data_IF_137445647294
#
_entry.id   IF_137445647294
#
_cell.length_a   1.000
_cell.length_b   1.000
_cell.length_c   1.000
_cell.angle_alpha   90.00
_cell.angle_beta   90.00
_cell.angle_gamma   90.00
#
_symmetry.space_group_name_H-M   'P 1'
#
loop_
_entity.id
_entity.type
_entity.pdbx_description
1 polymer ?
#
# COMPACT_ATOMS: atom_id res chain seq x y z
N UNK A 1 -57.16 39.77 -0.98
CA UNK A 1 -56.34 38.84 -1.56
C UNK A 1 -54.64 39.31 -1.36
N UNK A 2 -54.44 39.21 -0.48
CA UNK A 2 -52.81 39.35 -0.24
C UNK A 2 -52.14 37.96 0.73
N UNK A 3 -52.36 37.00 0.75
CA UNK A 3 -52.05 36.43 1.61
C UNK A 3 -51.38 34.93 1.52
N UNK A 4 -52.01 34.35 -0.34
CA UNK A 4 -51.46 33.35 -0.44
C UNK A 4 -50.32 33.38 -1.24
N UNK A 5 -49.68 34.29 -1.72
CA UNK A 5 -48.41 34.36 -2.51
C UNK A 5 -46.73 34.18 -1.52
N UNK A 6 -47.36 34.48 -0.40
CA UNK A 6 -45.61 33.99 0.63
C UNK A 6 -45.80 33.00 1.51
N UNK A 7 -46.37 31.63 0.82
CA UNK A 7 -46.43 30.55 1.68
C UNK A 7 -45.85 29.28 0.53
N UNK A 8 -45.91 29.80 -1.15
CA UNK A 8 -45.78 29.38 -1.62
C UNK A 8 -43.75 29.31 -2.33
N UNK A 9 -43.34 30.99 -1.93
CA UNK A 9 -41.98 30.65 -2.48
C UNK A 9 -41.48 30.47 -0.94
N UNK A 10 -41.62 29.94 0.38
CA UNK A 10 -41.27 29.63 1.52
C UNK A 10 -40.85 27.95 0.95
N UNK A 11 -42.14 27.06 0.94
CA UNK A 11 -41.86 25.86 0.70
C UNK A 11 -40.95 25.57 -0.41
N UNK A 12 -40.95 26.51 -1.55
CA UNK A 12 -39.64 26.18 -3.01
C UNK A 12 -38.41 26.13 -2.30
N UNK A 13 -38.11 26.82 -1.08
CA UNK A 13 -36.80 27.21 -0.89
C UNK A 13 -36.38 25.79 0.27
N UNK A 14 -37.37 25.87 0.22
CA UNK A 14 -37.14 24.16 1.52
C UNK A 14 -36.28 23.18 1.23
N UNK A 15 -37.75 22.62 -0.12
CA UNK A 15 -37.13 21.98 -1.02
C UNK A 15 -36.06 22.16 -2.07
N UNK A 16 -35.62 23.00 -2.64
CA UNK A 16 -34.50 23.18 -2.69
C UNK A 16 -33.06 23.47 -1.99
N UNK A 17 -33.44 23.76 -0.97
CA UNK A 17 -32.17 23.43 0.30
C UNK A 17 -31.97 21.78 0.55
N UNK A 18 -32.99 21.50 0.57
CA UNK A 18 -32.92 20.08 0.74
C UNK A 18 -32.25 19.25 -0.31
N UNK A 19 -32.54 19.62 -1.32
CA UNK A 19 -31.86 18.59 -2.85
C UNK A 19 -30.94 18.90 -2.46
N UNK A 20 -30.22 20.29 -2.79
CA UNK A 20 -28.40 20.41 -2.79
C UNK A 20 -28.06 19.67 -1.38
N UNK A 21 -28.53 20.04 -0.46
CA UNK A 21 -27.85 18.88 0.74
C UNK A 21 -27.59 17.47 0.62
N UNK A 22 -28.50 17.22 -0.18
CA UNK A 22 -28.63 15.50 -1.09
C UNK A 22 -27.80 15.46 -1.97
N UNK A 23 -27.60 16.41 -2.99
CA UNK A 23 -26.61 16.51 -3.63
C UNK A 23 -25.34 16.34 -3.40
N UNK A 24 -25.17 17.16 -2.51
CA UNK A 24 -23.50 17.69 -1.60
C UNK A 24 -23.52 15.87 -0.79
N UNK A 25 -24.36 15.86 0.22
CA UNK A 25 -23.94 14.06 0.61
C UNK A 25 -23.79 13.16 -0.58
N UNK A 26 -24.21 13.16 -1.63
CA UNK A 26 -23.63 12.01 -2.80
C UNK A 26 -22.91 12.55 -3.11
N UNK A 27 -22.03 13.66 -3.27
CA UNK A 27 -20.53 13.75 -4.05
C UNK A 27 -19.64 13.84 -2.98
N UNK A 28 -19.77 13.46 -1.61
CA UNK A 28 -19.00 12.79 -0.46
C UNK A 28 -19.04 11.35 -0.41
N UNK A 29 -19.57 10.30 -0.90
CA UNK A 29 -19.30 9.17 -1.05
C UNK A 29 -17.78 8.89 -1.94
N UNK A 30 -16.65 9.21 -1.14
CA UNK A 30 -15.21 9.01 -1.73
C UNK A 30 -15.54 7.82 -2.33
N UNK A 31 -15.02 7.20 -3.52
CA UNK A 31 -14.23 6.19 -3.90
C UNK A 31 -13.30 5.58 -3.12
N UNK A 32 -13.62 5.15 -2.09
CA UNK A 32 -12.64 4.26 -1.15
C UNK A 32 -11.82 3.70 -1.76
N UNK A 33 -10.61 3.88 -2.72
CA UNK A 33 -9.96 2.92 -3.20
C UNK A 33 -9.33 2.10 -2.07
N UNK A 34 -9.26 0.83 -2.34
CA UNK A 34 -8.51 0.02 -1.59
C UNK A 34 -6.84 0.06 -1.72
N UNK A 35 -6.30 0.58 -2.64
CA UNK A 35 -4.86 0.56 -3.09
C UNK A 35 -4.51 1.91 -2.32
N UNK A 36 -3.38 1.44 -1.18
CA UNK A 36 -2.92 2.40 -0.64
C UNK A 36 -1.36 2.24 -0.92
N UNK A 37 -0.73 3.04 -0.34
CA UNK A 37 0.93 3.19 -0.39
C UNK A 37 1.38 2.12 0.16
N UNK A 38 2.83 2.08 0.38
CA UNK A 38 3.61 1.13 1.37
C UNK A 38 3.79 1.91 3.01
N UNK A 39 3.81 3.08 2.93
CA UNK A 39 4.02 3.82 3.82
C UNK A 39 2.87 4.08 4.38
N UNK A 40 2.05 4.49 3.83
CA UNK A 40 0.56 4.24 4.72
C UNK A 40 -0.12 2.89 5.31
N UNK A 41 0.32 1.55 4.36
CA UNK A 41 0.33 0.22 5.26
C UNK A 41 1.30 0.27 6.40
N UNK A 42 2.13 0.56 6.06
CA UNK A 42 3.07 0.46 7.56
C UNK A 42 2.68 1.41 8.57
N UNK A 43 1.72 2.43 8.23
CA UNK A 43 0.92 2.92 9.89
C UNK A 43 0.12 2.55 10.34
N UNK A 44 -0.53 1.51 9.06
CA UNK A 44 -1.82 0.78 9.41
C UNK A 44 -1.71 -0.31 10.60
N UNK A 45 -0.64 -0.97 9.82
CA UNK A 45 -0.04 -2.14 10.71
C UNK A 45 0.44 -1.62 11.89
N UNK A 46 1.62 -0.50 12.15
CA UNK A 46 1.41 -0.25 13.42
C UNK A 46 0.36 0.00 14.57
N UNK A 47 -0.39 0.48 13.71
CA UNK A 47 -1.68 1.65 14.58
C UNK A 47 -2.64 -0.09 15.00
N UNK A 48 -2.71 -1.42 14.31
CA UNK A 48 -2.90 -2.57 14.91
C UNK A 48 -2.28 -3.45 15.81
N UNK A 49 -1.14 -2.92 16.24
CA UNK A 49 0.40 -3.71 16.61
C UNK A 49 0.89 -4.38 16.04
N UNK A 50 0.96 -4.94 14.82
CA UNK A 50 2.18 -5.71 14.10
C UNK A 50 3.11 -5.19 13.98
N UNK A 51 4.20 -5.63 14.34
CA UNK A 51 5.67 -5.35 14.02
C UNK A 51 6.45 -4.77 12.87
N UNK A 52 6.84 -3.31 12.32
CA UNK A 52 7.06 -3.09 11.29
C UNK A 52 8.59 -2.41 11.05
N UNK A 53 9.34 -2.17 10.42
CA UNK A 53 10.45 -1.36 10.61
C UNK A 53 10.22 0.12 10.34
N UNK A 54 11.45 0.30 10.93
CA UNK A 54 10.74 2.34 11.45
C UNK A 54 10.90 2.70 9.84
N UNK A 55 10.13 3.72 9.55
CA UNK A 55 10.19 4.39 8.37
C UNK A 55 9.99 5.80 8.67
N UNK A 56 10.02 6.62 7.07
CA UNK A 56 9.45 7.87 7.12
C UNK A 56 9.34 8.27 5.69
N UNK A 57 8.30 8.72 5.36
CA UNK A 57 7.67 9.15 3.82
C UNK A 57 8.87 10.41 3.81
N UNK A 58 8.77 10.79 2.54
CA UNK A 58 9.68 12.15 1.82
C UNK A 58 9.20 12.10 0.40
N UNK A 59 9.09 13.53 0.38
CA UNK A 59 8.38 14.13 -1.05
C UNK A 59 9.67 15.34 -1.59
N UNK A 60 11.03 14.88 -0.82
CA UNK A 60 11.67 16.15 -1.41
C UNK A 60 13.35 15.18 -1.44
N UNK A 61 13.88 15.30 -2.27
CA UNK A 61 15.44 14.73 -1.82
C UNK A 61 16.34 15.15 -0.42
N UNK A 62 15.77 16.35 -0.02
CA UNK A 62 16.63 16.94 1.00
C UNK A 62 15.84 16.37 2.74
N UNK A 63 14.12 16.16 2.26
CA UNK A 63 13.12 15.03 3.39
C UNK A 63 14.07 13.87 3.77
N UNK A 64 14.26 13.56 2.34
CA UNK A 64 14.62 11.63 2.51
C UNK A 64 16.00 11.52 2.97
N UNK A 65 16.89 13.07 2.77
CA UNK A 65 18.26 12.36 3.57
C UNK A 65 18.05 12.80 4.94
N UNK A 66 17.47 13.90 5.43
CA UNK A 66 17.05 14.65 6.91
C UNK A 66 16.41 12.78 7.70
N UNK A 67 14.94 12.27 7.05
CA UNK A 67 14.62 11.15 7.46
C UNK A 67 15.75 9.49 7.55
N UNK A 68 16.98 10.12 6.92
CA UNK A 68 17.87 8.61 6.92
C UNK A 68 18.58 9.30 7.99
N UNK A 69 19.50 10.25 8.09
CA UNK A 69 20.25 10.67 9.23
C UNK A 69 19.64 10.37 10.47
N UNK A 70 18.08 10.67 11.02
CA UNK A 70 17.36 10.63 12.02
C UNK A 70 17.14 9.20 12.28
N UNK A 71 17.10 7.86 11.11
CA UNK A 71 17.22 6.65 12.04
C UNK A 71 18.49 5.82 12.66
N UNK A 72 19.42 6.79 12.26
CA UNK A 72 20.72 6.48 13.43
C UNK A 72 21.07 4.67 13.13
N UNK A 73 20.84 4.41 11.30
CA UNK A 73 21.26 2.93 11.42
C UNK A 73 22.57 2.53 10.08
N UNK A 74 23.06 1.57 10.35
CA UNK A 74 23.99 2.13 9.46
C UNK A 74 23.88 1.78 8.11
N UNK A 75 22.39 1.29 7.62
CA UNK A 75 22.04 0.93 6.28
C UNK A 75 20.48 1.62 6.51
N UNK A 76 20.27 2.20 5.52
CA UNK A 76 18.79 2.46 4.94
C UNK A 76 18.10 1.70 3.70
N UNK A 77 16.63 1.34 3.80
CA UNK A 77 16.39 1.19 2.76
C UNK A 77 15.83 2.21 1.80
N UNK A 78 15.54 2.76 0.39
CA UNK A 78 14.61 3.64 -0.08
C UNK A 78 13.91 3.28 -0.80
N UNK A 79 12.75 3.17 -0.83
CA UNK A 79 11.31 2.27 -1.69
C UNK A 79 10.68 3.58 -2.11
N UNK A 80 10.58 3.68 -3.47
CA UNK A 80 9.93 4.19 -4.52
C UNK A 80 8.40 4.10 -4.24
N UNK A 81 7.65 5.18 -3.65
CA UNK A 81 6.12 4.94 -3.42
C UNK A 81 5.61 5.12 -4.55
N UNK A 82 4.96 3.95 -5.46
CA UNK A 82 4.32 4.08 -6.46
C UNK A 82 3.23 2.34 -6.29
N UNK A 83 1.98 2.32 -6.93
CA UNK A 83 0.60 1.68 -6.16
C UNK A 83 1.14 0.33 -7.75
N UNK A 84 1.95 -0.11 -7.62
CA UNK A 84 2.91 -1.05 -8.04
C UNK A 84 3.72 -2.06 -7.53
N UNK A 85 3.85 -3.35 -7.97
CA UNK A 85 4.38 -4.64 -7.68
C UNK A 85 5.53 -4.48 -8.38
N UNK A 86 6.83 -5.40 -7.80
CA UNK A 86 7.79 -5.42 -8.74
C UNK A 86 8.87 -4.39 -8.58
N UNK A 87 8.79 -3.02 -8.03
CA UNK A 87 9.39 -2.07 -7.83
C UNK A 87 11.23 -2.40 -7.89
N UNK A 88 11.52 -3.50 -7.14
CA UNK A 88 12.75 -3.26 -7.42
C UNK A 88 13.65 -3.76 -8.37
N UNK A 89 12.46 -4.33 -9.36
CA UNK A 89 12.97 -4.65 -10.86
C UNK A 89 12.96 -4.20 -12.08
N UNK A 90 11.98 -2.99 -11.41
CA UNK A 90 11.82 -1.87 -12.28
C UNK A 90 12.96 -0.79 -13.05
N UNK A 91 12.29 0.06 -13.74
CA UNK A 91 13.43 0.84 -14.02
C UNK A 91 12.88 2.43 -14.34
N UNK A 92 13.49 3.79 -14.14
CA UNK A 92 12.95 4.61 -14.04
C UNK A 92 13.34 5.74 -15.25
N UNK A 93 12.39 5.86 -16.31
CA UNK A 93 12.32 6.82 -17.83
C UNK A 93 12.71 8.18 -17.58
N UNK A 94 13.90 8.73 -17.90
CA UNK A 94 14.24 10.73 -17.50
C UNK A 94 15.37 10.49 -16.53
N UNK A 95 15.28 9.65 -15.61
CA UNK A 95 17.30 9.57 -14.33
C UNK A 95 18.15 8.21 -15.00
N UNK A 96 17.15 7.41 -15.70
CA UNK A 96 17.94 5.95 -16.10
C UNK A 96 18.20 5.31 -14.91
N UNK A 97 17.86 5.46 -13.93
CA UNK A 97 17.97 5.05 -12.64
C UNK A 97 17.49 3.20 -12.62
N UNK A 98 18.45 2.21 -12.19
CA UNK A 98 17.63 0.70 -12.21
C UNK A 98 17.21 0.78 -11.28
N UNK A 99 15.70 -0.12 -10.78
CA UNK A 99 15.67 -0.72 -9.25
C UNK A 99 15.06 0.61 -8.83
N UNK A 100 13.50 0.57 -8.34
CA UNK A 100 12.64 1.73 -7.24
C UNK A 100 12.89 0.79 -5.81
N UNK A 101 14.39 0.34 -5.23
CA UNK A 101 14.34 -0.34 -4.06
C UNK A 101 15.79 -0.10 -3.90
N UNK A 102 16.45 0.70 -3.50
CA UNK A 102 17.99 0.64 -2.89
C UNK A 102 18.06 0.60 -1.54
N UNK A 103 19.48 -0.29 -1.01
CA UNK A 103 20.02 -0.03 0.14
C UNK A 103 20.88 0.88 0.28
N UNK A 104 20.87 1.88 0.57
CA UNK A 104 22.28 2.35 0.97
C UNK A 104 23.12 2.86 2.37
N UNK A 105 23.95 3.32 2.50
CA UNK A 105 24.74 3.37 3.45
C UNK A 105 25.07 4.66 3.97
N UNK A 106 24.41 5.67 3.07
CA UNK A 106 24.53 7.32 3.62
C UNK A 106 23.42 8.26 3.23
N UNK A 107 22.87 9.15 4.61
CA UNK A 107 21.84 9.73 4.34
C UNK A 107 21.71 10.69 2.86
N UNK A 108 23.42 11.22 2.70
CA UNK A 108 23.69 11.89 1.61
C UNK A 108 23.32 11.11 0.14
N UNK A 109 23.65 9.58 -0.37
CA UNK A 109 23.51 8.78 -0.98
C UNK A 109 21.93 8.96 -1.01
N UNK A 110 21.08 8.88 -0.08
CA UNK A 110 19.94 8.80 0.34
C UNK A 110 19.28 9.76 -0.50
N UNK A 111 19.88 10.65 -0.66
CA UNK A 111 19.32 12.46 -1.22
C UNK A 111 19.16 12.31 -2.68
N UNK A 112 20.86 11.69 -2.97
CA UNK A 112 21.41 11.82 -4.61
C UNK A 112 19.96 10.47 -5.31
N UNK A 113 20.03 9.65 -4.56
CA UNK A 113 19.41 8.34 -5.05
C UNK A 113 17.06 8.85 -5.42
N UNK A 114 17.16 9.28 -4.44
CA UNK A 114 15.27 10.09 -3.55
C UNK A 114 15.31 11.07 -5.09
N UNK A 115 16.33 12.23 -5.64
CA UNK A 115 16.35 12.77 -6.58
C UNK A 115 16.02 12.61 -8.05
N UNK A 116 17.42 11.27 -8.19
CA UNK A 116 16.67 10.02 -9.37
C UNK A 116 15.45 9.32 -9.45
N UNK A 117 14.42 9.42 -8.39
CA UNK A 117 13.37 9.05 -8.40
C UNK A 117 11.99 9.39 -8.06
N UNK A 118 12.33 10.50 -7.54
CA UNK A 118 11.20 11.74 -7.25
C UNK A 118 10.71 12.82 -8.86
N UNK A 119 9.86 12.57 -9.12
CA UNK A 119 9.27 13.18 -10.65
C UNK A 119 9.63 12.32 -11.77
N UNK A 120 10.04 11.23 -11.77
CA UNK A 120 10.02 10.66 -12.52
C UNK A 120 9.27 9.25 -12.55
N UNK A 121 9.14 8.63 -13.62
CA UNK A 121 8.18 7.59 -14.01
C UNK A 121 8.51 6.12 -13.95
N UNK A 122 8.38 5.57 -13.19
CA UNK A 122 9.10 3.39 -12.76
C UNK A 122 8.03 3.30 -13.51
N UNK A 123 8.31 2.24 -14.36
CA UNK A 123 8.12 1.04 -14.98
C UNK A 123 8.42 0.09 -14.59
N UNK A 124 7.24 -1.16 -14.46
CA UNK A 124 7.76 -2.00 -14.01
C UNK A 124 6.79 -3.30 -14.57
N UNK A 125 7.01 -4.59 -14.66
CA UNK A 125 6.20 -4.91 -15.36
C UNK A 125 4.70 -5.27 -14.99
N UNK A 126 4.20 -4.52 -14.08
CA UNK A 126 2.82 -4.26 -13.91
C UNK A 126 2.33 -2.89 -14.46
N UNK A 127 3.18 -1.71 -14.41
CA UNK A 127 2.90 -0.81 -14.90
C UNK A 127 2.77 -0.36 -16.62
N UNK A 128 3.55 -1.33 -17.14
CA UNK A 128 3.47 -1.68 -18.48
C UNK A 128 4.37 -0.59 -18.67
N UNK A 129 4.82 -0.53 -20.31
CA UNK A 129 5.72 0.93 -20.72
C UNK A 129 5.64 2.27 -20.36
N UNK A 130 3.71 2.66 -19.90
CA UNK A 130 3.55 3.95 -19.73
C UNK A 130 4.10 4.50 -18.03
N UNK A 131 4.24 3.63 -17.45
CA UNK A 131 5.05 3.69 -15.94
C UNK A 131 4.33 4.42 -14.95
N UNK A 132 4.21 4.76 -13.93
CA UNK A 132 4.05 5.42 -12.38
C UNK A 132 4.58 6.79 -12.23
N UNK A 133 4.34 7.70 -12.41
CA UNK A 133 5.32 8.48 -11.24
C UNK A 133 4.92 8.40 -10.04
N UNK A 134 6.47 8.60 -9.42
CA UNK A 134 6.84 8.71 -8.19
C UNK A 134 6.90 10.00 -7.53
N UNK A 135 5.98 10.50 -6.92
CA UNK A 135 5.99 11.61 -6.21
C UNK A 135 6.17 11.40 -4.66
N UNK A 136 6.60 10.13 -4.34
CA UNK A 136 6.97 10.12 -2.86
C UNK A 136 7.92 8.91 -3.25
N UNK A 137 9.27 9.35 -1.64
CA UNK A 137 9.70 7.96 -1.47
C UNK A 137 9.59 7.38 -0.01
N UNK A 138 9.91 5.87 0.29
CA UNK A 138 10.11 5.80 1.57
C UNK A 138 11.09 5.13 1.78
N UNK A 139 11.86 6.36 3.31
CA UNK A 139 13.22 5.75 4.24
C UNK A 139 13.06 4.90 4.94
N UNK A 140 13.09 3.59 5.26
CA UNK A 140 12.66 2.67 5.90
C UNK A 140 14.33 2.13 6.45
N UNK A 141 14.35 1.53 7.93
CA UNK A 141 15.23 0.60 8.47
C UNK A 141 15.29 -0.32 7.80
N UNK A 142 16.46 -0.96 7.33
CA UNK A 142 17.20 -1.86 7.25
C UNK A 142 16.52 -3.03 8.08
N UNK A 143 16.14 -4.57 8.13
CA UNK A 143 16.03 -5.33 8.51
C UNK A 143 16.83 -6.35 7.54
N UNK A 144 17.89 -7.80 8.54
CA UNK A 144 18.56 -8.37 7.80
C UNK A 144 17.45 -9.62 7.65
N UNK A 145 17.14 -9.80 7.11
CA UNK A 145 16.12 -11.07 6.83
C UNK A 145 17.01 -12.52 6.30
N UNK A 146 16.43 -13.04 7.46
CA UNK A 146 16.91 -14.50 7.81
C UNK A 146 16.14 -15.93 7.04
N UNK A 147 14.36 -15.20 6.68
CA UNK A 147 13.75 -15.93 6.33
C UNK A 147 12.79 -15.17 5.76
N UNK A 148 12.09 -15.30 4.35
CA UNK A 148 10.89 -14.65 4.04
C UNK A 148 9.56 -15.40 4.03
N UNK A 149 9.02 -14.71 4.17
CA UNK A 149 7.46 -16.04 3.92
C UNK A 149 6.84 -14.73 2.86
N UNK A 150 5.46 -15.29 2.13
CA UNK A 150 4.47 -14.70 1.60
C UNK A 150 3.25 -14.58 2.37
N UNK A 151 2.73 -13.41 2.55
CA UNK A 151 1.35 -13.42 3.24
C UNK A 151 0.44 -12.36 2.45
N UNK A 152 -0.74 -12.63 2.43
CA UNK A 152 -2.28 -12.18 1.90
C UNK A 152 -2.95 -12.23 2.31
N UNK A 153 -4.48 -11.39 2.62
CA UNK A 153 -5.72 -11.46 2.38
C UNK A 153 -6.06 -10.85 1.10
N UNK A 154 -6.71 -11.76 0.45
CA UNK A 154 -7.53 -11.52 -0.91
C UNK A 154 -9.51 -11.77 -0.72
N UNK A 155 -10.21 -10.91 -1.70
CA UNK A 155 -11.25 -11.85 -2.00
C UNK A 155 -11.02 -12.50 -2.88
N UNK A 156 -11.22 -13.64 -2.54
CA UNK A 156 -11.53 -15.06 -2.97
C UNK A 156 -12.72 -15.34 -3.65
N UNK A 157 -13.31 -15.39 -5.04
CA UNK A 157 -14.49 -15.85 -5.74
C UNK A 157 -14.68 -17.36 -5.11
N UNK A 158 -14.45 -18.46 -5.20
CA UNK A 158 -14.31 -19.53 -5.47
C UNK A 158 -15.07 -19.68 -3.91
N UNK A 159 -14.05 -19.28 -2.81
CA UNK A 159 -14.65 -19.31 -1.17
C UNK A 159 -15.73 -17.80 -1.12
N UNK A 160 -16.03 -17.43 -1.78
CA UNK A 160 -16.99 -16.18 -1.83
C UNK A 160 -17.14 -15.32 -0.58
N UNK A 161 -15.63 -14.95 -0.79
CA UNK A 161 -15.15 -13.88 0.85
C UNK A 161 -13.60 -13.90 1.02
N UNK A 162 -13.39 -13.26 2.34
CA UNK A 162 -11.42 -12.86 2.23
C UNK A 162 -10.55 -14.75 2.40
N UNK A 163 -9.72 -14.91 2.09
CA UNK A 163 -8.94 -15.71 2.08
C UNK A 163 -7.70 -15.04 2.25
N UNK A 164 -6.64 -16.34 2.60
CA UNK A 164 -5.26 -15.65 3.57
C UNK A 164 -4.53 -16.76 2.11
N UNK A 165 -3.86 -16.31 1.32
CA UNK A 165 -2.97 -16.51 0.42
C UNK A 165 -1.55 -16.96 1.73
N UNK A 166 -0.62 -17.76 1.79
CA UNK A 166 0.33 -17.52 2.40
C UNK A 166 1.43 -18.95 1.95
N UNK A 167 2.95 -18.70 2.14
CA UNK A 167 3.65 -19.60 1.81
C UNK A 167 4.68 -19.25 2.90
N UNK A 168 5.78 -20.41 2.81
CA UNK A 168 6.92 -20.41 3.75
C UNK A 168 8.21 -19.99 2.79
N UNK A 169 7.65 -20.10 1.31
CA UNK A 169 8.61 -19.79 -0.19
C UNK A 169 8.24 -18.22 -0.13
N UNK A 170 9.15 -17.40 0.42
CA UNK A 170 8.82 -15.56 0.38
C UNK A 170 9.48 -15.60 -0.25
N UNK A 171 10.11 -13.65 -0.84
CA UNK A 171 11.05 -13.21 -1.60
C UNK A 171 10.85 -13.78 -3.26
N UNK A 172 9.92 -14.41 -3.29
CA UNK A 172 9.41 -14.35 -5.02
C UNK A 172 8.13 -14.12 -5.12
N UNK A 173 8.12 -14.57 -6.64
CA UNK A 173 6.90 -13.94 -7.02
C UNK A 173 6.26 -15.57 -6.84
N UNK A 174 4.84 -14.75 -6.01
CA UNK A 174 3.72 -16.41 -5.82
C UNK A 174 3.16 -16.97 -6.83
N UNK A 175 3.12 -16.07 -7.73
CA UNK A 175 2.75 -16.81 -9.40
C UNK A 175 3.38 -18.07 -9.90
N UNK A 176 4.58 -17.57 -9.28
CA UNK A 176 5.60 -18.69 -9.75
C UNK A 176 6.03 -19.87 -9.10
N UNK A 177 5.43 -19.30 -7.22
CA UNK A 177 5.37 -20.77 -6.62
C UNK A 177 4.30 -21.45 -6.36
N UNK A 178 3.14 -20.65 -7.18
CA UNK A 178 1.96 -21.77 -7.91
C UNK A 178 2.22 -22.54 -8.36
N UNK A 179 2.96 -22.18 -9.68
CA UNK A 179 3.43 -22.93 -10.55
C UNK A 179 4.26 -24.42 -10.01
N UNK A 180 5.42 -24.04 -9.76
CA UNK A 180 5.88 -24.79 -9.18
C UNK A 180 6.77 -25.26 -7.92
N UNK A 181 5.62 -24.92 -7.13
CA UNK A 181 5.60 -26.04 -5.42
C UNK A 181 3.89 -25.51 -5.06
N UNK A 182 3.03 -25.62 -6.20
CA UNK A 182 1.41 -25.40 -5.30
C UNK A 182 1.12 -26.09 -4.54
N UNK A 183 2.15 -27.12 -3.86
CA UNK A 183 1.90 -27.80 -2.19
C UNK A 183 2.43 -26.52 -0.77
N UNK A 184 3.26 -25.86 -1.42
CA UNK A 184 4.02 -24.60 -0.91
C UNK A 184 3.06 -23.60 -0.27
N UNK A 185 1.52 -23.74 -1.02
CA UNK A 185 0.87 -22.87 -0.93
C UNK A 185 -0.29 -23.21 0.19
N UNK A 186 -0.67 -22.23 0.98
CA UNK A 186 -1.14 -22.34 2.25
C UNK A 186 -2.57 -21.62 2.29
N UNK A 187 -3.66 -22.16 1.46
CA UNK A 187 -4.82 -21.46 1.31
C UNK A 187 -5.96 -21.53 2.65
N UNK A 188 -6.23 -20.73 3.33
CA UNK A 188 -7.46 -20.26 4.65
C UNK A 188 -8.54 -19.34 3.75
N UNK A 189 -9.95 -19.92 4.00
CA UNK A 189 -10.74 -18.98 4.01
C UNK A 189 -11.14 -18.30 5.61
N UNK A 190 -11.48 -16.97 5.39
CA UNK A 190 -11.53 -16.35 6.58
C UNK A 190 -13.26 -16.22 6.54
N UNK A 191 -14.41 -16.34 7.75
CA UNK A 191 -15.56 -15.95 7.85
C UNK A 191 -15.57 -14.78 7.77
N UNK A 192 -16.89 -13.87 7.41
CA UNK A 192 -16.89 -12.44 7.28
C UNK A 192 -17.88 -12.26 8.31
N UNK A 193 -18.46 -13.50 9.03
CA UNK A 193 -19.30 -13.25 10.51
C UNK A 193 -18.43 -13.44 11.60
N UNK A 194 -17.75 -14.50 11.98
CA UNK A 194 -16.57 -14.76 12.80
C UNK A 194 -15.23 -13.92 12.88
N UNK A 195 -15.27 -13.64 11.62
CA UNK A 195 -13.37 -13.22 11.43
C UNK A 195 -12.57 -14.34 11.51
N UNK A 196 -11.02 -14.20 11.76
CA UNK A 196 -10.22 -15.28 11.79
C UNK A 196 -9.82 -15.32 13.28
N UNK A 197 -10.21 -17.01 13.89
CA UNK A 197 -10.12 -17.43 15.14
C UNK A 197 -8.56 -17.53 15.74
N UNK A 198 -7.96 -17.48 17.02
CA UNK A 198 -6.75 -17.71 16.96
C UNK A 198 -6.28 -19.27 16.66
N UNK A 199 -7.27 -20.41 16.88
CA UNK A 199 -6.86 -21.23 16.26
C UNK A 199 -6.73 -22.05 14.80
N UNK A 200 -7.73 -21.22 13.76
CA UNK A 200 -7.64 -20.83 12.74
C UNK A 200 -6.24 -20.31 12.62
N UNK A 201 -5.50 -19.18 12.66
CA UNK A 201 -4.12 -18.37 12.77
C UNK A 201 -3.28 -19.07 12.98
N UNK A 202 -3.07 -20.11 14.53
CA UNK A 202 -2.40 -21.35 14.41
C UNK A 202 -2.72 -22.26 13.62
N UNK A 203 -2.88 -22.82 12.87
CA UNK A 203 -3.33 -23.80 12.31
C UNK A 203 -1.80 -23.15 11.23
N UNK A 204 -2.66 -21.92 10.26
CA UNK A 204 -2.18 -21.38 9.03
C UNK A 204 -0.41 -21.03 9.61
N UNK A 205 -0.12 -20.46 10.39
CA UNK A 205 1.38 -20.32 10.91
C UNK A 205 1.80 -21.98 11.47
N UNK A 206 1.59 -23.36 11.80
CA UNK A 206 2.23 -24.15 12.27
C UNK A 206 2.58 -24.81 10.58
N UNK A 207 1.24 -24.81 9.50
CA UNK A 207 1.52 -24.69 7.96
C UNK A 207 2.69 -24.37 7.36
N UNK A 208 3.15 -23.02 8.05
CA UNK A 208 4.30 -22.29 7.60
C UNK A 208 5.55 -22.85 8.26
N UNK A 209 5.12 -23.31 9.35
CA UNK A 209 6.71 -23.92 9.90
C UNK A 209 6.95 -23.02 11.35
N UNK A 210 5.91 -22.38 11.31
CA UNK A 210 6.56 -21.62 12.92
C UNK A 210 5.55 -22.83 13.99
#
# INVERSE_FOLDING_TARGET
MLRASHFATRLGRQHAAAAVRCAAVQQSQQRRTLSIHEHLSMGLLREYGVPVPAGQVATSPVEAEAAAAAMKTEDTVLKAQVLAGGRGKGHFTGSNLQGGVKILGSPEEVGIYAAKMLGNKLVTKQTGAAGRICNAVYVAERKYVRKEYYFAIIMDRASGGPCIIASSQGGMDIETVAKESPEAIVTHPISLETGLTTKEAQSVATKLGF
#
